data_IF_449538316734
#
_entry.id   IF_449538316734
#
_cell.length_a   1.000
_cell.length_b   1.000
_cell.length_c   1.000
_cell.angle_alpha   90.00
_cell.angle_beta   90.00
_cell.angle_gamma   90.00
#
_symmetry.space_group_name_H-M   'P 1'
#
loop_
_entity.id
_entity.type
_entity.pdbx_description
1 polymer ?
#
# COMPACT_ATOMS: atom_id res chain seq x y z
N UNK A 1 -17.20 8.52 -13.51
CA UNK A 1 -18.53 6.79 -12.94
C UNK A 1 -17.29 5.38 -12.65
N UNK A 2 -17.50 5.73 -10.99
CA UNK A 2 -17.07 4.89 -10.47
C UNK A 2 -17.24 2.97 -10.95
N UNK A 3 -16.77 2.46 -11.68
CA UNK A 3 -16.82 1.04 -12.34
C UNK A 3 -16.90 0.55 -11.27
N UNK A 4 -18.05 -0.03 -10.84
CA UNK A 4 -17.86 -1.23 -9.80
C UNK A 4 -17.61 -2.70 -9.98
N UNK A 5 -16.30 -2.92 -9.85
CA UNK A 5 -15.32 -3.60 -10.67
C UNK A 5 -16.07 -4.81 -9.26
N UNK A 6 -16.84 -5.90 -9.89
CA UNK A 6 -16.69 -7.22 -9.07
C UNK A 6 -15.62 -8.29 -8.61
N UNK A 7 -14.73 -7.97 -9.24
CA UNK A 7 -13.45 -8.37 -8.90
C UNK A 7 -13.01 -8.16 -7.13
N UNK A 8 -12.23 -9.20 -6.25
CA UNK A 8 -11.87 -8.59 -5.54
C UNK A 8 -10.57 -7.85 -5.46
N UNK A 9 -10.30 -7.26 -4.71
CA UNK A 9 -8.74 -6.34 -4.79
C UNK A 9 -7.59 -7.36 -4.07
N UNK A 10 -6.81 -7.07 -5.17
CA UNK A 10 -5.78 -8.16 -5.00
C UNK A 10 -4.28 -7.14 -4.62
N UNK A 11 -4.09 -6.43 -5.30
CA UNK A 11 -3.37 -4.92 -5.07
C UNK A 11 -3.68 -3.74 -4.79
N UNK A 12 -3.13 -3.47 -3.61
CA UNK A 12 -2.99 -2.02 -3.34
C UNK A 12 -2.23 -1.19 -2.97
N UNK A 13 -2.03 -0.31 -4.13
CA UNK A 13 -0.65 1.21 -3.97
C UNK A 13 -1.02 1.89 -2.44
N UNK A 14 -0.08 2.11 -1.89
CA UNK A 14 -0.28 2.52 -0.76
C UNK A 14 0.75 3.99 -0.79
N UNK A 15 0.45 5.19 -0.75
CA UNK A 15 0.93 6.80 -0.82
C UNK A 15 0.56 7.17 0.53
N UNK A 16 1.63 7.71 0.95
CA UNK A 16 1.96 8.14 2.23
C UNK A 16 2.58 9.69 1.79
N UNK A 17 2.00 10.88 2.15
CA UNK A 17 2.29 12.69 2.33
C UNK A 17 3.62 12.80 3.58
N UNK A 18 5.16 13.01 3.09
CA UNK A 18 5.69 14.18 3.50
C UNK A 18 6.27 14.16 4.57
N UNK A 19 5.21 13.18 5.80
CA UNK A 19 6.17 12.93 7.06
C UNK A 19 6.37 11.51 7.61
N UNK A 20 7.38 10.93 7.02
CA UNK A 20 7.77 9.10 7.27
C UNK A 20 7.75 8.55 9.14
N UNK A 21 8.17 10.01 9.34
CA UNK A 21 7.50 9.43 11.22
C UNK A 21 6.65 9.72 11.89
N UNK A 22 5.46 10.09 11.29
CA UNK A 22 4.06 10.04 11.72
C UNK A 22 3.34 8.85 11.25
N UNK A 23 4.07 7.93 10.24
CA UNK A 23 2.99 7.08 9.11
C UNK A 23 2.90 5.99 9.74
N UNK A 24 4.15 5.05 10.60
CA UNK A 24 4.52 4.02 10.96
C UNK A 24 3.11 3.55 11.57
N UNK A 25 2.44 3.85 12.45
CA UNK A 25 1.38 3.28 13.44
C UNK A 25 0.21 2.95 12.52
N UNK A 26 -0.35 3.60 11.15
CA UNK A 26 -1.11 3.99 10.30
C UNK A 26 -0.54 2.68 9.46
N UNK A 27 0.47 2.58 8.61
CA UNK A 27 1.16 1.54 8.13
C UNK A 27 1.28 0.71 8.47
N UNK A 28 1.47 -0.12 9.86
CA UNK A 28 1.20 -1.34 10.44
C UNK A 28 -0.09 -1.60 10.66
N UNK A 29 -0.49 -0.69 11.00
CA UNK A 29 -2.43 -0.98 10.96
C UNK A 29 -3.01 -1.59 9.32
N UNK A 30 -2.38 -0.53 8.66
CA UNK A 30 -3.05 -1.31 6.90
C UNK A 30 -2.01 -2.25 6.61
N UNK A 31 -0.98 -2.22 7.10
CA UNK A 31 -0.35 -3.91 6.54
C UNK A 31 -0.93 -4.92 7.09
N UNK A 32 -1.35 -5.16 8.17
CA UNK A 32 -2.30 -6.36 9.37
C UNK A 32 -3.36 -6.17 8.32
N UNK A 33 -3.67 -5.38 8.25
CA UNK A 33 -5.49 -5.47 7.38
C UNK A 33 -5.35 -6.18 6.14
N UNK A 34 -4.28 -5.80 5.56
CA UNK A 34 -4.18 -6.31 3.84
C UNK A 34 -3.25 -8.21 4.01
N UNK A 35 -2.50 -8.30 4.77
CA UNK A 35 -2.40 -9.86 5.00
C UNK A 35 -3.35 -10.48 5.52
N UNK A 36 -4.37 -10.18 6.43
CA UNK A 36 -5.58 -10.75 6.66
C UNK A 36 -6.71 -10.73 5.63
N UNK A 37 -6.33 -9.62 4.44
CA UNK A 37 -7.47 -9.90 3.53
C UNK A 37 -6.58 -10.50 2.56
N UNK A 38 -5.55 -10.73 2.48
CA UNK A 38 -4.68 -11.59 1.27
C UNK A 38 -4.76 -10.59 0.16
N UNK A 39 -4.06 -9.40 0.76
CA UNK A 39 -4.07 -8.40 -0.37
C UNK A 39 -2.79 -7.98 0.13
N UNK A 40 -1.79 -7.53 -1.52
CA UNK A 40 -0.77 -7.21 -1.87
C UNK A 40 -0.40 -5.63 -1.79
N UNK A 41 0.61 -5.28 -0.78
CA UNK A 41 0.51 -3.58 -0.45
C UNK A 41 2.06 -3.44 -1.57
N UNK A 42 1.67 -2.54 -2.26
CA UNK A 42 3.26 -1.82 -3.12
C UNK A 42 3.05 -0.58 -2.66
N UNK A 43 4.33 -0.47 -2.09
CA UNK A 43 5.35 0.74 -1.61
C UNK A 43 6.12 1.31 -2.45
N UNK A 44 5.71 2.82 -2.58
CA UNK A 44 7.01 3.58 -3.19
C UNK A 44 8.49 3.76 -2.56
N UNK A 45 9.61 3.60 -3.62
CA UNK A 45 10.70 3.57 -3.05
C UNK A 45 11.30 3.86 -1.61
N UNK A 46 10.56 5.14 -1.26
CA UNK A 46 10.92 5.57 0.11
C UNK A 46 10.43 5.11 1.36
N UNK A 47 9.93 4.05 1.18
CA UNK A 47 8.92 3.83 2.74
C UNK A 47 9.48 2.03 2.64
N UNK A 48 10.97 1.63 1.98
CA UNK A 48 11.44 0.36 2.07
C UNK A 48 13.00 0.68 2.97
N UNK A 49 13.51 1.90 2.67
CA UNK A 49 14.54 1.98 3.47
C UNK A 49 14.85 2.25 4.95
N UNK A 50 13.50 2.35 5.56
CA UNK A 50 13.83 2.89 7.37
C UNK A 50 12.82 1.31 7.49
N UNK A 51 12.30 0.12 7.23
CA UNK A 51 11.42 -0.68 7.32
C UNK A 51 11.77 -1.85 6.98
N UNK A 52 12.82 -2.20 6.61
CA UNK A 52 13.32 -3.21 6.15
C UNK A 52 12.49 -4.62 5.74
N UNK A 53 10.97 -3.93 5.09
CA UNK A 53 9.86 -4.88 4.41
C UNK A 53 9.93 -4.52 3.16
N UNK A 54 10.67 -5.85 2.51
CA UNK A 54 10.16 -5.44 1.10
C UNK A 54 11.25 -5.18 -0.06
N UNK A 55 10.64 -5.63 -1.59
CA UNK A 55 11.86 -4.87 -2.53
C UNK A 55 10.62 -3.70 -3.33
N UNK A 56 11.24 -2.53 -3.54
CA UNK A 56 10.45 -1.69 -3.69
C UNK A 56 9.70 -1.54 -5.58
N UNK A 57 8.88 -1.48 -5.36
CA UNK A 57 7.55 -1.53 -6.64
C UNK A 57 7.61 0.12 -7.72
N UNK A 58 8.17 0.19 -8.42
CA UNK A 58 8.52 1.32 -9.18
C UNK A 58 7.14 1.61 -9.83
N UNK A 59 5.93 0.46 -9.93
CA UNK A 59 5.00 0.94 -10.85
C UNK A 59 3.70 0.31 -9.96
N UNK A 60 3.50 1.29 -9.68
CA UNK A 60 2.48 1.35 -9.00
C UNK A 60 0.69 0.98 -9.91
N UNK A 61 1.90 0.79 -11.34
CA UNK A 61 0.00 0.84 -12.30
C UNK A 61 -0.81 -0.37 -12.08
N UNK A 62 -0.08 -1.67 -11.61
CA UNK A 62 -0.36 -2.61 -11.29
C UNK A 62 -1.95 -2.92 -9.90
N UNK A 63 -1.48 -1.67 -9.70
CA UNK A 63 -2.50 -2.50 -8.24
C UNK A 63 -4.17 -1.87 -8.83
N UNK A 64 -4.94 -2.24 -7.73
CA UNK A 64 -6.76 -2.04 -8.54
C UNK A 64 -6.86 -1.07 -7.66
N UNK A 65 -6.71 -0.66 -6.39
CA UNK A 65 -6.54 0.37 -5.90
C UNK A 65 -5.32 1.07 -5.00
N UNK A 66 -5.83 2.49 -5.08
CA UNK A 66 -4.68 3.30 -3.94
C UNK A 66 -5.28 3.67 -2.44
N UNK A 67 -4.81 3.56 -1.69
CA UNK A 67 -4.99 3.95 -0.34
C UNK A 67 -4.05 5.16 -0.45
N UNK A 68 -4.81 6.34 0.07
CA UNK A 68 -3.82 7.59 1.13
C UNK A 68 -3.97 7.78 2.28
N UNK A 69 -2.44 7.88 2.68
CA UNK A 69 -2.53 8.22 4.63
C UNK A 69 -1.86 8.91 4.44
#
# INVERSE_FOLDING_TARGET
>A
MQQRSSDPVRRAAVITHGKPLTIGPALERLEKVAEEAGVELLLPDDEVEKHGVGEAEQDLTGADIAVVL
#
